data_IF_627187069299
#
_entry.id   IF_627187069299
#
_cell.length_a   1.000
_cell.length_b   1.000
_cell.length_c   1.000
_cell.angle_alpha   90.00
_cell.angle_beta   90.00
_cell.angle_gamma   90.00
#
_symmetry.space_group_name_H-M   'P 1'
#
loop_
_entity.id
_entity.type
_entity.pdbx_description
1 polymer ?
#
# COMPACT_ATOMS: atom_id res chain seq x y z
N UNK A 1 -20.88 21.01 -17.87
CA UNK A 1 -20.12 21.39 -16.45
C UNK A 1 -18.96 19.81 -16.92
N UNK A 2 -17.90 20.20 -17.28
CA UNK A 2 -16.70 19.41 -17.79
C UNK A 2 -16.63 19.09 -16.46
N UNK A 3 -17.39 17.66 -16.18
CA UNK A 3 -16.67 16.61 -14.94
C UNK A 3 -15.45 17.13 -14.22
N UNK A 4 -15.28 17.36 -13.21
CA UNK A 4 -13.79 18.06 -12.52
C UNK A 4 -12.77 16.28 -12.54
N UNK A 5 -11.67 16.45 -13.13
CA UNK A 5 -10.97 15.27 -12.91
C UNK A 5 -10.65 14.89 -11.09
N UNK A 6 -10.59 13.92 -10.92
CA UNK A 6 -9.98 13.55 -9.23
C UNK A 6 -8.47 13.77 -9.34
N UNK A 7 -8.06 14.66 -10.19
CA UNK A 7 -6.21 14.88 -10.15
C UNK A 7 -6.83 16.66 -10.51
N UNK A 8 -7.51 17.24 -10.17
CA UNK A 8 -7.89 18.51 -10.37
C UNK A 8 -7.70 19.32 -8.97
N UNK A 9 -7.01 20.68 -8.24
CA UNK A 9 -7.28 21.31 -7.05
C UNK A 9 -8.89 21.54 -6.68
N UNK A 10 -8.97 21.25 -5.57
CA UNK A 10 -10.41 21.56 -5.03
C UNK A 10 -11.17 20.04 -5.72
N UNK A 11 -11.06 18.98 -5.71
CA UNK A 11 -11.42 17.77 -6.18
C UNK A 11 -11.77 16.78 -4.63
N UNK A 12 -12.98 16.70 -4.29
CA UNK A 12 -13.57 16.69 -3.07
C UNK A 12 -14.07 15.17 -3.37
N UNK A 13 -13.95 13.95 -1.98
CA UNK A 13 -14.80 12.87 -2.46
C UNK A 13 -15.96 12.79 -1.40
N UNK A 14 -16.49 12.20 -2.82
CA UNK A 14 -18.05 11.80 -1.61
C UNK A 14 -17.93 11.72 -0.76
N UNK A 15 -19.04 11.90 0.19
CA UNK A 15 -18.69 10.99 1.38
C UNK A 15 -19.95 9.88 1.70
N UNK A 16 -19.60 8.42 1.60
CA UNK A 16 -20.19 7.23 1.16
C UNK A 16 -19.97 6.59 2.67
N UNK A 17 -20.32 5.10 2.88
CA UNK A 17 -19.88 4.02 4.14
C UNK A 17 -20.03 2.94 4.21
N UNK A 18 -19.29 2.18 4.10
CA UNK A 18 -19.01 0.58 3.86
C UNK A 18 -18.80 0.13 6.05
N UNK A 19 -19.18 -1.18 5.66
CA UNK A 19 -18.15 -1.94 6.83
C UNK A 19 -16.57 -2.80 6.02
N UNK A 20 -15.85 -2.48 7.29
CA UNK A 20 -14.66 -2.56 6.86
C UNK A 20 -14.22 -4.11 6.68
N UNK A 21 -13.23 -4.47 5.67
CA UNK A 21 -12.33 -3.89 5.16
C UNK A 21 -12.58 -2.54 4.01
N UNK A 22 -14.03 -2.94 4.02
CA UNK A 22 -14.48 -1.91 2.55
C UNK A 22 -14.24 -2.86 1.56
N UNK A 23 -15.18 -2.19 -0.12
CA UNK A 23 -14.62 -2.84 -1.22
C UNK A 23 -14.35 -1.36 -2.55
N UNK A 24 -13.66 -1.45 -3.07
CA UNK A 24 -13.34 -0.54 -4.17
C UNK A 24 -14.46 -0.73 -5.80
N UNK A 25 -14.91 -2.00 -5.53
CA UNK A 25 -15.81 -2.15 -6.40
C UNK A 25 -17.34 -1.76 -6.35
N UNK A 26 -17.65 -1.03 -4.76
CA UNK A 26 -18.28 -0.12 -4.29
C UNK A 26 -18.71 1.32 -4.54
N UNK A 27 -17.11 1.74 -4.53
CA UNK A 27 -16.89 3.07 -4.46
C UNK A 27 -17.07 3.72 -5.40
N UNK A 28 -17.89 4.83 -5.51
CA UNK A 28 -18.02 5.75 -6.30
C UNK A 28 -17.71 7.20 -6.23
N UNK A 29 -16.57 7.64 -6.86
CA UNK A 29 -16.29 7.66 -8.01
C UNK A 29 -15.37 6.32 -7.57
N UNK A 30 -14.79 5.49 -8.56
CA UNK A 30 -13.97 4.25 -8.37
C UNK A 30 -11.90 5.42 -8.17
N UNK A 31 -11.69 4.95 -7.60
CA UNK A 31 -9.74 5.43 -7.45
C UNK A 31 -9.33 4.85 -9.02
N UNK A 32 -8.27 5.70 -9.27
CA UNK A 32 -7.82 6.11 -10.38
C UNK A 32 -6.22 4.93 -10.11
N UNK A 33 -5.91 4.13 -11.07
CA UNK A 33 -5.36 3.01 -9.94
C UNK A 33 -4.25 3.05 -11.70
N UNK A 34 -4.08 3.40 -12.59
CA UNK A 34 -2.81 3.14 -13.44
C UNK A 34 -2.94 4.89 -14.50
N UNK A 35 -3.83 5.48 -13.97
CA UNK A 35 -3.73 6.72 -14.22
C UNK A 35 -2.87 7.86 -13.87
N UNK A 36 -2.35 9.04 -14.21
CA UNK A 36 -1.15 9.69 -13.46
C UNK A 36 -1.48 11.23 -13.96
N UNK A 37 -1.42 12.30 -12.92
CA UNK A 37 -1.51 13.81 -13.69
C UNK A 37 -0.57 14.02 -14.82
N UNK A 38 -1.01 14.65 -15.52
CA UNK A 38 -0.52 15.68 -16.15
C UNK A 38 0.28 17.14 -16.31
N UNK A 39 0.91 17.52 -16.29
CA UNK A 39 1.54 18.84 -16.39
C UNK A 39 0.51 19.91 -16.82
N UNK A 40 0.16 20.11 -17.92
CA UNK A 40 -1.31 20.51 -18.47
C UNK A 40 -2.21 20.61 -18.20
N UNK A 41 -2.59 19.67 -17.55
CA UNK A 41 -4.13 19.41 -16.82
C UNK A 41 -4.62 18.46 -17.04
N UNK A 42 -5.02 17.26 -16.43
CA UNK A 42 -5.93 16.05 -17.03
C UNK A 42 -4.83 15.30 -16.30
N UNK A 43 -5.46 14.54 -16.96
CA UNK A 43 -4.41 12.93 -17.19
C UNK A 43 -4.44 11.76 -17.96
N UNK A 44 -3.24 11.21 -17.86
CA UNK A 44 -2.88 10.47 -18.56
C UNK A 44 -2.63 8.66 -18.06
N UNK A 45 -2.88 7.48 -19.39
CA UNK A 45 -1.78 6.69 -18.64
C UNK A 45 -0.54 6.61 -18.13
N UNK A 46 -0.34 6.14 -16.98
CA UNK A 46 1.11 5.38 -16.74
C UNK A 46 2.10 5.14 -18.01
N UNK A 47 3.07 5.73 -17.90
CA UNK A 47 4.07 5.08 -19.11
C UNK A 47 5.06 4.32 -18.13
N UNK A 48 4.88 3.24 -18.70
CA UNK A 48 6.22 2.14 -18.11
C UNK A 48 7.14 2.26 -19.12
N UNK A 49 8.63 1.65 -18.47
CA UNK A 49 9.58 1.42 -18.80
C UNK A 49 10.67 0.28 -18.88
N UNK A 50 9.47 -0.91 -18.86
CA UNK A 50 10.62 -1.91 -18.12
C UNK A 50 11.21 -2.31 -16.89
N UNK A 51 10.71 -1.81 -16.15
CA UNK A 51 11.71 -1.44 -15.00
C UNK A 51 11.77 -2.29 -13.68
N UNK A 52 11.06 -3.50 -14.15
CA UNK A 52 10.96 -4.61 -12.92
C UNK A 52 10.72 -5.80 -14.12
N UNK A 53 11.20 -6.16 -15.34
CA UNK A 53 11.21 -6.98 -15.94
C UNK A 53 12.25 -8.19 -15.35
N UNK A 54 10.51 -9.04 -15.59
CA UNK A 54 10.70 -10.30 -14.92
C UNK A 54 11.04 -10.34 -13.02
N UNK A 55 10.29 -9.52 -12.44
CA UNK A 55 10.61 -9.48 -11.28
C UNK A 55 9.63 -10.18 -10.34
N UNK A 56 9.37 -10.16 -9.57
CA UNK A 56 8.58 -11.54 -8.42
C UNK A 56 8.16 -10.90 -7.81
N UNK A 57 6.61 -10.43 -7.41
CA UNK A 57 6.30 -9.16 -6.44
C UNK A 57 5.22 -10.29 -5.23
N UNK A 58 5.59 -10.51 -3.89
CA UNK A 58 4.58 -10.32 -2.78
C UNK A 58 3.85 -9.24 -2.35
N UNK A 59 2.71 -9.06 -2.57
CA UNK A 59 2.05 -7.61 -2.19
C UNK A 59 0.77 -8.28 -1.25
N UNK A 60 1.01 -7.34 -0.02
CA UNK A 60 -0.28 -7.62 1.07
C UNK A 60 -1.36 -6.68 0.60
N UNK A 61 -2.84 -6.65 0.55
CA UNK A 61 -3.54 -5.79 0.32
C UNK A 61 -3.57 -5.47 -0.82
N UNK A 62 -3.49 -6.65 -1.90
CA UNK A 62 -3.54 -6.24 -3.24
C UNK A 62 -4.57 -6.19 -4.06
N UNK A 63 -5.53 -6.39 -3.11
CA UNK A 63 -7.15 -6.61 -3.53
C UNK A 63 -7.26 -5.36 -4.18
N UNK A 64 -7.22 -4.16 -3.45
CA UNK A 64 -7.90 -2.80 -3.83
C UNK A 64 -6.64 -2.01 -3.29
N UNK A 65 -7.18 -0.31 -3.82
CA UNK A 65 -6.45 0.79 -3.28
C UNK A 65 -4.99 1.03 -4.08
N UNK A 66 -3.86 1.04 -2.70
CA UNK A 66 -2.55 1.24 -3.07
C UNK A 66 -1.91 0.31 -3.66
N UNK A 67 -3.08 -1.07 -3.12
CA UNK A 67 -2.11 -2.37 -3.12
C UNK A 67 -2.21 -2.74 -4.56
N UNK A 68 -3.71 -2.69 -5.15
CA UNK A 68 -4.08 -2.93 -6.82
C UNK A 68 -3.07 -1.93 -7.56
N UNK A 69 -3.13 -0.60 -7.31
CA UNK A 69 -2.19 0.13 -8.41
C UNK A 69 -0.91 -0.41 -8.69
N UNK A 70 0.06 -0.58 -7.08
CA UNK A 70 1.76 -1.61 -7.13
C UNK A 70 0.93 -3.10 -7.81
N UNK A 71 0.42 -3.42 -7.85
CA UNK A 71 0.03 -5.01 -8.67
C UNK A 71 0.07 -4.41 -10.01
N UNK A 72 -0.63 -3.42 -10.71
CA UNK A 72 -1.11 -3.14 -12.10
C UNK A 72 0.14 -2.29 -12.80
N UNK A 73 0.47 -1.56 -11.61
CA UNK A 73 1.65 -0.95 -12.33
C UNK A 73 3.42 -1.44 -12.52
N UNK A 74 3.47 -2.58 -11.47
CA UNK A 74 4.46 -3.84 -11.30
C UNK A 74 4.11 -4.50 -12.42
N UNK A 75 2.79 -5.02 -13.03
CA UNK A 75 2.84 -5.50 -14.57
C UNK A 75 2.69 -5.11 -15.64
N UNK A 76 2.66 -3.89 -15.49
CA UNK A 76 3.13 -2.71 -16.61
C UNK A 76 4.74 -2.87 -17.02
N UNK A 77 5.24 -2.33 -15.81
CA UNK A 77 6.63 -2.72 -15.57
C UNK A 77 7.31 -4.02 -16.05
N UNK A 78 6.61 -4.79 -16.37
CA UNK A 78 7.24 -6.43 -16.32
C UNK A 78 7.51 -7.33 -15.51
N UNK A 79 6.48 -7.01 -14.20
CA UNK A 79 7.15 -7.65 -12.99
C UNK A 79 5.52 -9.02 -12.65
N UNK A 80 5.66 -10.02 -12.43
CA UNK A 80 4.65 -11.10 -11.47
C UNK A 80 4.28 -10.88 -10.56
N UNK A 81 2.84 -10.56 -10.09
CA UNK A 81 2.44 -10.27 -8.87
C UNK A 81 1.90 -11.84 -7.72
N UNK A 82 1.74 -11.56 -6.80
CA UNK A 82 1.26 -12.60 -5.76
C UNK A 82 0.74 -12.13 -4.89
N UNK A 83 -0.40 -11.97 -4.89
CA UNK A 83 -1.34 -10.67 -3.76
C UNK A 83 -1.94 -11.70 -2.96
N UNK A 84 -2.04 -10.94 -1.84
CA UNK A 84 -2.60 -11.58 -0.57
C UNK A 84 -3.16 -10.54 0.36
N UNK A 85 -5.20 -10.99 0.78
CA UNK A 85 -6.02 -10.20 0.79
C UNK A 85 -6.98 -10.96 1.55
N UNK A 86 -8.16 -10.39 2.16
CA UNK A 86 -9.06 -11.14 2.99
C UNK A 86 -9.91 -11.77 2.12
N UNK A 87 -10.79 -12.72 2.56
CA UNK A 87 -12.17 -13.44 1.71
C UNK A 87 -12.86 -12.89 1.32
N UNK A 88 -13.18 -11.95 2.21
CA UNK A 88 -14.43 -11.16 1.72
C UNK A 88 -14.26 -9.95 0.78
N UNK A 89 -12.79 -9.85 0.31
CA UNK A 89 -12.84 -8.76 -0.82
C UNK A 89 -12.23 -9.30 -1.86
N UNK A 90 -12.71 -11.22 -2.03
CA UNK A 90 -12.59 -11.31 -3.12
C UNK A 90 -13.06 -11.52 -4.48
N UNK A 91 -14.14 -10.71 -4.90
CA UNK A 91 -14.69 -9.95 -5.71
C UNK A 91 -13.13 -8.70 -6.56
N UNK A 92 -13.39 -7.89 -5.71
CA UNK A 92 -11.65 -6.91 -6.07
C UNK A 92 -10.42 -7.68 -6.06
N UNK A 93 -9.83 -8.70 -5.40
CA UNK A 93 -8.96 -9.38 -6.13
C UNK A 93 -8.77 -9.73 -7.03
N UNK A 94 -10.11 -10.37 -7.81
CA UNK A 94 -10.09 -10.99 -8.77
C UNK A 94 -10.10 -9.74 -9.97
N UNK A 95 -10.95 -8.95 -9.46
CA UNK A 95 -10.76 -7.78 -10.99
C UNK A 95 -9.13 -7.24 -10.68
N UNK A 96 -8.20 -7.27 -9.48
CA UNK A 96 -6.95 -7.07 -9.53
C UNK A 96 -6.23 -7.93 -10.68
N UNK A 97 -6.43 -9.12 -10.23
CA UNK A 97 -5.88 -10.31 -11.45
C UNK A 97 -5.84 -9.95 -12.55
N UNK A 98 -7.40 -9.97 -13.13
CA UNK A 98 -8.01 -9.49 -14.62
C UNK A 98 -7.13 -8.05 -15.14
N UNK A 99 -6.68 -7.56 -14.35
CA UNK A 99 -6.43 -6.11 -14.82
C UNK A 99 -4.72 -6.44 -14.85
N UNK A 100 -4.09 -7.02 -14.04
CA UNK A 100 -2.46 -7.50 -14.26
C UNK A 100 -1.93 -8.40 -15.27
N UNK A 101 -3.29 -9.26 -15.40
CA UNK A 101 -3.44 -11.00 -16.70
C UNK A 101 -3.13 -9.67 -17.87
N UNK A 102 -4.39 -8.75 -18.14
CA UNK A 102 -4.78 -7.46 -19.16
C UNK A 102 -3.23 -7.33 -19.79
N UNK A 103 -2.49 -6.67 -18.74
CA UNK A 103 -1.07 -6.20 -18.89
C UNK A 103 -0.12 -7.12 -19.31
N UNK A 104 -0.29 -8.20 -19.39
CA UNK A 104 0.31 -9.75 -20.01
C UNK A 104 1.49 -9.87 -18.90
N UNK A 105 1.02 -9.88 -17.20
CA UNK A 105 1.87 -10.69 -16.50
C UNK A 105 1.19 -11.38 -15.65
N UNK A 106 1.83 -12.37 -15.02
CA UNK A 106 0.72 -13.50 -14.12
C UNK A 106 0.17 -12.44 -12.30
N UNK A 107 -0.99 -13.10 -12.36
CA UNK A 107 -0.76 -12.64 -10.94
C UNK A 107 -1.92 -13.65 -10.04
N UNK A 108 -1.05 -14.39 -8.62
CA UNK A 108 -2.15 -15.26 -7.86
C UNK A 108 -2.38 -14.52 -6.82
N UNK A 109 -3.59 -14.77 -6.57
CA UNK A 109 -4.41 -14.97 -5.64
C UNK A 109 -4.37 -15.88 -4.11
N UNK A 110 -4.16 -15.32 -3.31
CA UNK A 110 -4.36 -16.08 -1.54
C UNK A 110 -5.32 -15.40 -0.59
N UNK A 111 -6.28 -15.48 -0.44
CA UNK A 111 -7.48 -15.12 0.48
C UNK A 111 -6.65 -15.45 1.90
N UNK A 112 -6.43 -14.79 2.79
CA UNK A 112 -5.56 -15.23 4.30
C UNK A 112 -6.18 -13.96 5.11
N UNK A 113 -6.03 -14.44 6.62
CA UNK A 113 -6.09 -13.33 7.80
C UNK A 113 -4.11 -13.56 7.97
N UNK A 114 -3.78 -12.21 7.71
CA UNK A 114 -2.31 -12.25 8.33
C UNK A 114 -2.05 -11.99 9.67
N UNK A 115 -2.93 -11.88 10.41
CA UNK A 115 -2.67 -11.76 12.02
C UNK A 115 -2.27 -12.74 12.23
N UNK A 116 -2.41 -14.73 11.97
CA UNK A 116 -2.13 -15.86 12.36
C UNK A 116 -0.60 -15.72 11.70
N UNK A 117 0.48 -15.86 12.59
CA UNK A 117 1.90 -16.11 11.90
C UNK A 117 2.20 -17.46 11.15
N UNK A 118 1.44 -18.20 10.95
CA UNK A 118 1.14 -19.88 10.36
C UNK A 118 0.78 -19.49 9.16
N UNK A 119 -0.36 -18.47 8.93
CA UNK A 119 -1.32 -17.91 7.76
C UNK A 119 0.34 -17.36 6.83
N UNK A 120 0.59 -15.98 7.76
CA UNK A 120 1.71 -15.95 7.04
C UNK A 120 2.75 -16.78 6.37
N UNK A 121 3.29 -17.50 6.93
CA UNK A 121 4.15 -18.63 6.51
C UNK A 121 4.27 -19.19 5.44
N UNK A 122 2.66 -19.73 5.62
CA UNK A 122 1.76 -20.72 4.60
C UNK A 122 1.86 -19.90 3.16
N UNK A 123 1.41 -18.43 3.51
CA UNK A 123 1.48 -17.59 2.35
C UNK A 123 2.88 -17.60 1.25
N UNK A 124 4.13 -17.30 2.24
CA UNK A 124 5.34 -16.79 1.46
C UNK A 124 5.41 -18.42 0.75
N UNK A 125 5.52 -19.20 1.84
CA UNK A 125 5.44 -20.80 0.75
C UNK A 125 4.65 -20.94 -0.36
N UNK A 126 3.51 -20.70 -0.39
CA UNK A 126 3.04 -21.17 -1.54
C UNK A 126 3.27 -19.37 -2.53
N UNK A 127 3.39 -18.34 -2.60
CA UNK A 127 4.26 -17.56 -3.01
C UNK A 127 5.67 -17.63 -3.86
N UNK A 128 6.71 -18.23 -3.37
CA UNK A 128 7.63 -18.81 -3.48
C UNK A 128 7.37 -19.92 -4.73
N UNK A 129 6.68 -20.84 -4.32
CA UNK A 129 6.13 -22.30 -5.27
C UNK A 129 5.57 -21.77 -6.29
N UNK A 130 4.68 -20.30 -6.22
CA UNK A 130 3.44 -20.23 -7.86
C UNK A 130 4.61 -19.45 -8.76
N UNK A 131 5.47 -18.52 -7.94
CA UNK A 131 6.30 -17.62 -8.59
C UNK A 131 7.65 -18.10 -8.91
N UNK A 132 8.00 -19.30 -8.59
CA UNK A 132 9.09 -19.93 -8.55
C UNK A 132 10.33 -19.02 -7.81
N UNK A 133 9.86 -18.14 -6.95
CA UNK A 133 10.81 -16.72 -6.16
C UNK A 133 10.25 -15.67 -5.78
N UNK A 134 11.01 -15.00 -4.83
CA UNK A 134 10.47 -13.59 -5.05
C UNK A 134 11.37 -12.42 -4.78
N UNK A 135 11.52 -11.67 -5.37
CA UNK A 135 12.57 -10.33 -5.72
C UNK A 135 11.64 -9.39 -4.91
N UNK A 136 10.59 -9.01 -5.00
CA UNK A 136 10.14 -8.09 -4.27
C UNK A 136 9.33 -8.53 -2.97
N UNK A 137 8.89 -7.76 -1.49
CA UNK A 137 8.19 -8.18 -0.30
C UNK A 137 7.70 -6.55 -0.47
N UNK A 138 6.28 -6.22 -0.80
CA UNK A 138 5.50 -5.45 -0.44
C UNK A 138 3.93 -5.46 0.57
N UNK A 139 4.83 -4.76 2.24
CA UNK A 139 3.97 -5.16 2.71
C UNK A 139 3.26 -4.00 2.50
N UNK A 140 1.92 -3.91 2.33
CA UNK A 140 1.11 -2.60 2.08
C UNK A 140 -0.50 -3.15 3.21
N UNK A 141 -0.44 -4.12 3.32
CA UNK A 141 -1.78 -4.67 4.04
C UNK A 141 -2.02 -3.68 5.21
N UNK A 142 -3.10 -2.89 6.29
CA UNK A 142 -3.12 -2.34 7.44
C UNK A 142 -5.02 -2.35 7.85
N UNK A 143 -5.59 -2.30 8.68
CA UNK A 143 -6.22 -1.80 9.52
C UNK A 143 -6.46 -0.73 10.24
N UNK A 144 -7.48 0.26 10.27
CA UNK A 144 -7.49 1.63 11.08
C UNK A 144 -8.98 1.49 11.47
N UNK A 145 -9.10 2.22 12.63
CA UNK A 145 -10.62 2.97 13.04
C UNK A 145 -10.49 4.11 13.63
N UNK A 146 -11.03 5.12 13.96
CA UNK A 146 -11.24 6.43 14.25
C UNK A 146 -11.68 6.33 15.76
N UNK A 147 -11.04 7.04 16.07
CA UNK A 147 -11.79 7.10 17.94
C UNK A 147 -10.88 8.20 18.84
N UNK A 148 -12.21 9.07 18.98
CA UNK A 148 -11.23 10.43 19.59
C UNK A 148 -10.49 10.46 20.66
N UNK A 149 -10.94 9.45 21.75
CA UNK A 149 -10.30 9.69 23.06
C UNK A 149 -9.89 8.34 23.57
N UNK A 150 -8.68 8.31 23.64
CA UNK A 150 -7.86 6.89 24.44
C UNK A 150 -8.91 6.29 24.99
N UNK A 151 -9.13 7.27 25.63
CA UNK A 151 -10.52 6.36 26.65
C UNK A 151 -11.68 5.24 26.48
N UNK A 152 -11.89 5.74 24.93
CA UNK A 152 -12.94 5.08 24.50
C UNK A 152 -12.30 4.28 23.41
N UNK A 153 -10.66 4.29 23.56
CA UNK A 153 -9.72 2.81 22.50
C UNK A 153 -10.10 1.24 22.97
N UNK A 154 -10.98 1.02 23.23
CA UNK A 154 -10.73 -0.57 23.35
C UNK A 154 -9.42 -1.51 23.05
N UNK A 155 -9.36 -2.34 24.09
CA UNK A 155 -7.86 -3.23 23.81
C UNK A 155 -8.37 -4.08 22.91
N UNK A 156 -9.42 -4.77 22.40
CA UNK A 156 -9.30 -5.43 20.71
C UNK A 156 -9.19 -4.42 19.89
N UNK A 157 -9.38 -3.60 19.59
CA UNK A 157 -8.97 -2.88 18.79
C UNK A 157 -7.38 -2.40 18.58
N UNK A 158 -6.89 -1.92 19.80
CA UNK A 158 -5.65 -2.15 19.90
C UNK A 158 -4.67 -2.95 19.49
N UNK A 159 -5.00 -4.28 20.17
CA UNK A 159 -4.70 -5.23 19.68
C UNK A 159 -4.91 -5.91 18.30
N UNK A 160 -5.79 -5.77 17.43
CA UNK A 160 -6.23 -5.98 16.41
C UNK A 160 -5.27 -5.13 15.53
N UNK A 161 -5.19 -3.52 15.43
CA UNK A 161 -4.45 -2.70 15.44
C UNK A 161 -2.99 -3.35 14.88
N UNK A 162 -2.36 -3.59 15.83
CA UNK A 162 -1.04 -4.02 16.09
C UNK A 162 -0.76 -5.39 14.98
N UNK A 163 -1.92 -6.46 15.87
CA UNK A 163 -1.78 -7.61 15.06
C UNK A 163 -2.19 -8.15 13.61
N UNK A 164 -2.43 -6.90 13.01
CA UNK A 164 -2.62 -6.46 11.78
C UNK A 164 -1.80 -5.85 10.93
N UNK A 165 -1.06 -4.63 11.55
CA UNK A 165 -0.44 -3.62 10.69
C UNK A 165 1.12 -3.63 11.40
N UNK A 166 1.56 -4.57 12.19
CA UNK A 166 3.08 -4.79 12.85
C UNK A 166 3.82 -6.04 12.77
N UNK A 167 2.90 -6.99 13.23
CA UNK A 167 3.03 -8.40 13.71
C UNK A 167 3.67 -8.88 12.02
N UNK A 168 2.71 -8.79 11.03
CA UNK A 168 2.92 -9.59 10.01
C UNK A 168 3.78 -8.98 9.07
N UNK A 169 4.21 -7.29 8.65
CA UNK A 169 5.30 -7.31 8.38
C UNK A 169 6.35 -7.79 9.11
N UNK A 170 6.23 -8.02 10.29
CA UNK A 170 7.38 -8.83 10.70
C UNK A 170 7.84 -10.48 10.10
N UNK A 171 6.83 -11.32 10.44
CA UNK A 171 6.74 -12.57 10.16
C UNK A 171 6.89 -12.61 8.46
N UNK A 172 6.49 -11.97 7.61
CA UNK A 172 6.65 -11.97 5.90
C UNK A 172 8.00 -11.62 5.85
N UNK A 173 8.82 -10.03 6.55
CA UNK A 173 9.35 -10.22 6.48
C UNK A 173 11.08 -10.97 6.60
N UNK A 174 10.69 -11.74 7.89
CA UNK A 174 11.31 -13.16 8.12
C UNK A 174 11.17 -14.21 7.74
N UNK A 175 9.98 -14.35 7.09
CA UNK A 175 9.86 -15.63 5.99
C UNK A 175 10.42 -15.51 4.93
N UNK A 176 10.10 -14.56 4.27
CA UNK A 176 10.64 -13.98 2.71
C UNK A 176 11.69 -14.01 2.66
N UNK A 177 12.55 -13.17 3.85
CA UNK A 177 14.06 -12.69 3.47
C UNK A 177 15.15 -14.27 2.40
N UNK A 178 14.82 -15.65 3.19
CA UNK A 178 15.48 -16.59 3.25
C UNK A 178 15.24 -16.92 1.43
N UNK A 179 14.76 -16.11 0.82
CA UNK A 179 14.79 -16.47 -0.78
C UNK A 179 14.87 -15.16 -1.77
N UNK A 180 15.17 -14.40 -1.01
CA UNK A 180 15.68 -13.29 -1.57
C UNK A 180 17.14 -13.36 -1.53
N UNK A 181 17.46 -12.31 -2.60
CA UNK A 181 19.03 -12.37 -3.12
C UNK A 181 19.48 -10.65 -3.92
N UNK A 182 20.68 -10.73 -3.70
CA UNK A 182 21.13 -9.42 -4.14
C UNK A 182 20.49 -8.78 -5.22
N UNK A 183 20.06 -7.36 -5.23
CA UNK A 183 19.49 -6.71 -5.93
C UNK A 183 17.61 -6.82 -5.14
N UNK A 184 17.12 -7.43 -4.29
CA UNK A 184 15.60 -7.61 -3.97
C UNK A 184 15.36 -6.13 -2.99
N UNK A 185 14.07 -6.03 -2.79
CA UNK A 185 13.93 -5.08 -1.81
C UNK A 185 12.45 -5.64 -1.52
N UNK A 186 12.62 -4.98 -0.33
CA UNK A 186 11.35 -4.75 0.54
C UNK A 186 10.73 -3.69 1.02
N UNK A 187 9.62 -3.01 0.62
CA UNK A 187 8.86 -2.14 0.74
C UNK A 187 8.13 -1.96 1.50
N UNK A 188 7.67 -1.18 2.60
CA UNK A 188 6.62 -1.36 3.72
C UNK A 188 6.20 0.09 3.66
N UNK A 189 4.46 -0.05 3.42
CA UNK A 189 3.36 0.79 3.41
C UNK A 189 3.17 1.45 4.84
N UNK A 190 4.10 2.83 5.14
CA UNK A 190 3.58 3.64 6.48
C UNK A 190 2.26 4.52 6.16
N UNK A 191 2.39 5.62 6.83
CA UNK A 191 1.47 6.66 6.90
C UNK A 191 2.53 8.10 7.37
N UNK A 192 1.81 9.17 7.21
CA UNK A 192 2.26 10.59 7.14
C UNK A 192 1.75 10.86 8.77
N UNK A 193 1.11 9.59 9.46
CA UNK A 193 0.08 10.01 10.69
C UNK A 193 1.46 9.54 11.67
N UNK A 194 2.42 8.57 11.14
CA UNK A 194 3.92 8.57 11.67
C UNK A 194 4.39 9.73 11.92
N UNK A 195 4.38 10.56 11.37
CA UNK A 195 5.28 12.13 11.42
C UNK A 195 4.40 13.04 12.19
N UNK A 196 2.74 12.91 11.62
CA UNK A 196 2.11 14.23 11.96
C UNK A 196 1.73 13.76 13.38
N UNK A 197 1.44 12.62 13.90
CA UNK A 197 0.84 12.19 15.08
C UNK A 197 -0.80 12.59 15.10
N UNK A 198 -1.51 11.99 14.09
CA UNK A 198 -3.02 12.41 14.04
C UNK A 198 -3.43 11.69 15.45
N UNK A 199 -4.25 12.90 16.05
CA UNK A 199 -4.51 12.13 17.32
C UNK A 199 -5.95 10.93 17.37
N UNK A 200 -6.77 11.10 16.66
CA UNK A 200 -8.20 10.52 16.42
C UNK A 200 -7.84 9.08 15.70
N UNK A 201 -6.68 8.57 15.85
CA UNK A 201 -5.92 7.76 15.14
C UNK A 201 -5.12 6.73 15.83
N UNK A 202 -4.92 6.87 16.86
CA UNK A 202 -3.77 7.17 17.77
C UNK A 202 -2.79 5.35 17.76
N UNK A 203 -3.91 4.05 17.48
CA UNK A 203 -3.09 2.94 18.20
C UNK A 203 -2.55 2.81 16.25
N UNK A 204 -3.42 3.14 14.72
CA UNK A 204 -2.86 3.34 13.82
C UNK A 204 -1.70 4.07 13.47
N UNK A 205 -1.65 5.34 14.10
CA UNK A 205 -0.56 6.29 14.14
C UNK A 205 0.92 5.53 14.87
N UNK A 206 0.37 4.76 16.15
CA UNK A 206 1.62 4.53 16.85
C UNK A 206 1.86 2.86 15.61
N UNK A 207 1.28 2.11 15.28
CA UNK A 207 1.33 1.15 14.30
C UNK A 207 2.40 1.38 13.14
N UNK A 208 2.13 2.54 12.33
CA UNK A 208 2.61 3.67 11.37
C UNK A 208 3.89 3.74 11.94
N UNK A 209 4.40 4.49 13.40
CA UNK A 209 5.33 4.65 13.65
C UNK A 209 6.53 3.31 13.73
N UNK A 210 6.03 2.29 14.15
CA UNK A 210 6.40 0.84 14.24
C UNK A 210 7.11 0.97 13.01
N UNK A 211 6.32 0.72 12.00
CA UNK A 211 6.52 0.05 10.70
C UNK A 211 7.71 1.33 10.59
N UNK A 212 8.02 2.31 10.23
CA UNK A 212 9.13 3.45 9.91
C UNK A 212 10.42 2.97 10.81
N UNK A 213 10.56 2.51 12.13
CA UNK A 213 11.27 2.20 12.94
C UNK A 213 11.83 0.86 12.08
N UNK A 214 10.99 -0.32 12.04
CA UNK A 214 11.37 -1.28 11.67
C UNK A 214 11.95 -1.64 10.39
N UNK A 215 11.42 -0.79 9.45
CA UNK A 215 12.21 -0.31 7.95
C UNK A 215 13.75 0.20 8.05
N UNK A 216 13.71 1.08 8.87
CA UNK A 216 15.45 1.29 9.40
C UNK A 216 15.93 -0.04 9.96
N UNK A 217 15.52 -0.41 10.57
CA UNK A 217 16.11 -1.45 11.34
C UNK A 217 16.36 -2.44 10.76
N UNK A 218 15.69 -3.29 10.15
CA UNK A 218 15.72 -3.88 8.96
C UNK A 218 16.71 -4.06 8.28
N UNK A 219 16.45 -2.45 7.19
CA UNK A 219 17.16 -1.54 5.81
C UNK A 219 19.03 -2.78 6.99
N UNK A 220 19.48 -1.68 7.98
CA UNK A 220 20.80 -2.21 8.76
C UNK A 220 21.18 -3.62 8.51
N UNK A 221 20.35 -4.45 8.65
CA UNK A 221 20.76 -5.94 8.57
C UNK A 221 21.26 -6.19 7.65
N UNK A 222 20.44 -5.98 6.83
CA UNK A 222 20.37 -6.53 5.23
C UNK A 222 21.01 -5.90 3.99
N UNK A 223 21.15 -4.28 4.15
CA UNK A 223 22.13 -3.69 3.18
C UNK A 223 23.21 -3.88 2.77
N UNK A 224 24.44 -4.43 3.36
CA UNK A 224 25.39 -5.25 3.35
C UNK A 224 25.02 -6.81 2.96
N UNK A 225 23.89 -7.45 2.84
CA UNK A 225 23.66 -8.40 1.62
C UNK A 225 23.05 -8.08 0.64
N UNK A 226 22.70 -6.58 -0.07
CA UNK A 226 22.29 -6.05 -0.93
C UNK A 226 21.23 -6.24 -1.13
N UNK A 227 20.64 -6.56 0.01
CA UNK A 227 18.97 -6.03 -0.14
C UNK A 227 18.35 -4.81 0.45
N UNK A 228 17.87 -4.46 -0.40
CA UNK A 228 17.31 -2.57 0.12
C UNK A 228 15.56 -2.79 0.81
N UNK A 229 15.84 -2.18 2.00
CA UNK A 229 14.08 -2.31 2.89
C UNK A 229 14.24 -0.55 2.84
N UNK A 230 13.18 -0.29 2.34
CA UNK A 230 12.23 1.26 2.23
C UNK A 230 10.99 1.32 2.70
N UNK A 231 10.56 2.65 3.26
CA UNK A 231 8.81 2.08 3.03
C UNK A 231 8.68 3.78 2.17
N UNK A 232 7.27 4.10 2.05
CA UNK A 232 6.74 4.98 1.68
C UNK A 232 5.36 5.23 2.54
N UNK A 233 5.36 6.47 2.76
CA UNK A 233 4.35 7.66 3.78
C UNK A 233 3.59 8.03 2.98
N UNK A 234 1.94 7.30 2.70
CA UNK A 234 1.34 8.41 1.48
C UNK A 234 0.80 9.11 3.12
N UNK A 235 0.07 10.49 2.04
CA UNK A 235 -0.79 11.31 2.73
C UNK A 235 -2.19 10.91 2.90
N UNK A 236 -3.36 11.73 2.21
CA UNK A 236 -4.88 11.08 1.98
C UNK A 236 -4.95 10.12 1.06
N UNK A 237 -5.21 9.65 0.78
CA UNK A 237 -5.49 8.79 -0.71
C UNK A 237 -6.90 8.24 -0.62
N UNK A 238 -7.41 8.40 -1.86
CA UNK A 238 -9.09 7.86 -1.92
C UNK A 238 -8.88 6.41 -1.97
N UNK A 239 -9.55 5.49 -1.15
CA UNK A 239 -9.30 3.80 -0.96
C UNK A 239 -10.64 3.55 -0.37
N UNK A 240 -10.68 2.41 -0.20
CA UNK A 240 -12.23 1.58 0.10
C UNK A 240 -11.65 1.48 2.21
N UNK A 241 -10.35 1.78 2.20
CA UNK A 241 -10.28 2.40 3.90
C UNK A 241 -11.08 3.30 4.78
N UNK A 242 -11.09 4.32 3.12
CA UNK A 242 -11.73 5.80 4.07
C UNK A 242 -13.31 5.15 4.39
N UNK A 243 -14.20 5.17 3.80
CA UNK A 243 -15.44 4.99 3.68
C UNK A 243 -15.86 4.26 4.39
N UNK A 244 -14.76 3.12 4.78
CA UNK A 244 -15.07 2.09 5.80
C UNK A 244 -14.43 2.40 7.44
N UNK A 245 -14.05 3.37 7.73
CA UNK A 245 -13.53 3.93 8.91
C UNK A 245 -13.16 5.18 9.27
N UNK A 246 -13.98 6.32 8.19
CA UNK A 246 -13.84 7.84 8.81
C UNK A 246 -15.10 8.25 9.13
N UNK A 247 -15.07 9.09 9.81
CA UNK A 247 -16.76 10.14 10.05
C UNK A 247 -17.11 10.72 8.76
N UNK A 248 -18.19 11.72 8.15
CA UNK A 248 -18.84 12.20 7.87
C UNK A 248 -18.13 13.48 7.44
N UNK A 249 -17.62 14.18 8.63
CA UNK A 249 -16.60 15.41 9.20
C UNK A 249 -15.49 15.18 8.53
N UNK A 250 -14.77 14.20 8.79
CA UNK A 250 -13.39 13.79 8.58
C UNK A 250 -13.33 13.25 7.31
N UNK A 251 -14.22 12.75 6.24
CA UNK A 251 -14.24 12.36 4.65
C UNK A 251 -14.67 13.96 4.22
N UNK A 252 -14.88 14.90 4.55
CA UNK A 252 -15.49 16.27 3.89
C UNK A 252 -13.96 17.03 3.96
N UNK A 253 -13.19 16.61 5.00
CA UNK A 253 -12.07 17.19 5.06
C UNK A 253 -10.73 16.95 4.75
N UNK A 254 -11.14 15.46 3.37
CA UNK A 254 -9.94 14.79 3.59
C UNK A 254 -9.81 15.39 2.35
N UNK A 255 -8.59 15.97 2.30
CA UNK A 255 -7.31 16.38 1.68
C UNK A 255 -6.15 17.19 2.17
N UNK A 256 -5.28 17.38 1.17
CA UNK A 256 -4.00 18.05 1.31
C UNK A 256 -3.71 19.25 0.75
N UNK A 257 -2.39 20.09 0.99
CA UNK A 257 -2.23 20.86 0.86
C UNK A 257 -2.11 21.07 -0.92
N UNK A 258 -2.06 20.38 -1.77
CA UNK A 258 -2.50 20.39 -3.32
C UNK A 258 -4.10 20.49 -3.07
N UNK A 259 -4.68 20.61 -2.11
CA UNK A 259 -6.00 20.90 -2.20
C UNK A 259 -6.84 19.82 -3.03
N UNK A 260 -6.41 18.65 -3.31
CA UNK A 260 -7.24 17.43 -3.31
C UNK A 260 -6.78 15.95 -2.38
N UNK A 261 -6.86 14.96 -2.17
CA UNK A 261 -6.78 13.77 -1.65
C UNK A 261 -5.67 12.83 -3.29
N UNK A 262 -4.49 12.16 -3.10
CA UNK A 262 -3.89 11.48 -3.77
C UNK A 262 -4.86 9.95 -3.99
N UNK A 263 -4.38 9.96 -5.61
CA UNK A 263 -4.74 8.28 -6.44
C UNK A 263 -4.20 7.89 -5.93
N UNK A 264 -4.38 6.40 -5.71
CA UNK A 264 -3.82 5.06 -5.37
C UNK A 264 -2.55 4.87 -6.36
N UNK A 265 -2.75 5.38 -7.84
CA UNK A 265 -1.49 5.27 -8.85
C UNK A 265 -0.70 6.47 -8.45
N UNK A 266 -0.68 7.19 -8.21
CA UNK A 266 0.06 8.29 -7.82
C UNK A 266 1.20 7.91 -6.67
N UNK A 267 0.96 7.40 -5.84
CA UNK A 267 1.12 6.44 -4.58
C UNK A 267 2.16 5.24 -5.07
N UNK A 268 1.47 4.39 -5.69
CA UNK A 268 2.27 3.15 -6.60
C UNK A 268 3.46 3.60 -7.20
N UNK A 269 3.91 5.01 -7.98
CA UNK A 269 4.87 5.22 -8.77
C UNK A 269 6.03 5.12 -7.44
N UNK A 270 6.09 5.76 -6.30
CA UNK A 270 7.07 5.42 -5.61
C UNK A 270 7.19 3.88 -5.25
N UNK A 271 6.35 3.03 -5.56
CA UNK A 271 6.69 1.75 -4.71
C UNK A 271 6.90 1.29 -6.31
N UNK A 272 7.10 1.42 -7.77
CA UNK A 272 7.75 1.05 -9.13
C UNK A 272 9.09 1.81 -8.78
N UNK A 273 9.42 2.72 -7.75
CA UNK A 273 11.01 3.52 -8.21
C UNK A 273 11.84 2.79 -6.83
N UNK A 274 11.16 2.32 -5.50
CA UNK A 274 12.06 1.56 -4.86
C UNK A 274 11.61 0.59 -4.70
N UNK A 275 11.28 -0.19 -5.90
CA UNK A 275 11.77 -1.62 -6.01
C UNK A 275 12.77 -1.70 -7.37
N UNK A 276 12.46 -0.98 -8.47
CA UNK A 276 13.58 -0.97 -9.83
C UNK A 276 15.14 -0.54 -9.05
N UNK A 277 16.06 -0.85 -9.95
CA UNK A 277 17.18 -0.34 -9.75
C UNK A 277 17.24 1.28 -9.29
N UNK A 278 16.51 2.47 -10.09
CA UNK A 278 16.65 3.37 -10.12
C UNK A 278 17.22 3.87 -8.50
N UNK A 279 16.78 3.03 -7.61
CA UNK A 279 17.24 3.37 -6.68
C UNK A 279 17.72 2.81 -5.49
N UNK A 280 19.17 2.46 -6.36
CA UNK A 280 19.79 1.09 -6.15
C UNK A 280 20.83 1.97 -4.90
N UNK A 281 20.85 3.48 -4.30
CA UNK A 281 21.46 3.49 -3.37
C UNK A 281 20.64 4.29 -2.28
N UNK A 282 19.59 3.86 -2.34
CA UNK A 282 18.74 3.73 -1.41
C UNK A 282 17.84 2.61 -0.43
N UNK A 283 18.34 2.81 0.73
CA UNK A 283 18.02 1.59 1.90
C UNK A 283 17.97 2.17 3.02
N UNK A 284 16.80 2.24 3.88
CA UNK A 284 16.21 2.76 5.41
C UNK A 284 15.61 3.73 5.37
N UNK A 285 15.03 4.27 3.86
CA UNK A 285 14.30 5.51 3.75
C UNK A 285 13.04 5.54 3.63
N UNK A 286 12.29 6.51 3.77
CA UNK A 286 10.88 7.09 3.72
C UNK A 286 11.05 7.54 2.69
N UNK A 287 9.67 7.94 1.80
CA UNK A 287 9.55 8.57 0.72
C UNK A 287 8.13 9.28 0.63
N UNK A 288 7.60 10.22 0.81
CA UNK A 288 6.55 11.17 1.81
C UNK A 288 5.92 11.43 0.08
N UNK A 289 5.11 10.72 -0.11
CA UNK A 289 3.75 11.01 -1.37
C UNK A 289 2.76 11.34 -0.69
N UNK A 290 2.43 12.63 -0.09
CA UNK A 290 1.36 13.01 1.18
C UNK A 290 0.92 14.38 0.37
N UNK A 291 1.01 14.80 -0.63
CA UNK A 291 0.05 16.01 -1.33
C UNK A 291 0.69 17.19 -0.76
N UNK A 292 1.87 17.33 -0.58
CA UNK A 292 2.63 18.85 0.11
C UNK A 292 2.84 19.13 1.39
N UNK A 293 2.45 18.30 2.48
CA UNK A 293 3.00 18.28 3.77
C UNK A 293 4.18 18.01 4.13
N UNK A 294 4.56 19.52 5.08
CA UNK A 294 5.78 19.27 5.34
C UNK A 294 6.00 18.56 6.15
N UNK A 295 6.96 17.60 6.87
CA UNK A 295 7.16 16.78 7.86
C UNK A 295 8.63 16.30 8.44
N UNK A 296 9.50 17.30 7.77
CA UNK A 296 11.08 17.56 8.42
C UNK A 296 11.31 16.09 8.46
N UNK A 297 11.29 15.43 6.83
CA UNK A 297 11.79 14.13 6.39
C UNK A 297 13.31 14.37 6.15
#
# INVERSE_FOLDING_TARGET
MTDKSQFDQGYEVPVQHQKAPGLESKLDPKPQYDQIPTPEGGYQLYKAAGKLEGKKALITGGDSGIGRSIAILYAMEGADSFIAYLPEEEEDAQETKKLVEQKGRKCYLHATDLRDRANCKKLVEKAVSDLGGIDILVNNHAYQMMVEDIQDLDEEQWLKTFDTNIHPFFYLSKYTIPHLKKGSAIINNASINAYIGRPDLLDYTSTKGAIVAFTRGLSNQYVSKGIRVNAVAPGPVWTPLIPSTMTDEAIKQFTSPMGRPSQPSEIATCFVFLASADSSSISGQTIHANGGVVVNG
#
